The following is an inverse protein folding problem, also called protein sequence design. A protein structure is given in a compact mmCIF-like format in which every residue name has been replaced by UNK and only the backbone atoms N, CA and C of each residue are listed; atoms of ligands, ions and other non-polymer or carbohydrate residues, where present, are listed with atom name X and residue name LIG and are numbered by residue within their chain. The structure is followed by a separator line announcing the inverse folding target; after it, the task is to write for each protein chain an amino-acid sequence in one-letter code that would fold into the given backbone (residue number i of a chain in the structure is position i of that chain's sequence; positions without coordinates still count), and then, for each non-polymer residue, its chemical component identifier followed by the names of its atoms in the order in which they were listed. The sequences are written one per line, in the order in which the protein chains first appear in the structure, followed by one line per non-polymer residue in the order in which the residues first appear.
data_IF_245647292828
#
_entry.id   IF_245647292828
#
_cell.length_a   1.000
_cell.length_b   1.000
_cell.length_c   1.000
_cell.angle_alpha   90.00
_cell.angle_beta   90.00
_cell.angle_gamma   90.00
#
_symmetry.space_group_name_H-M   'P 1'
#
loop_
_entity.id
_entity.type
_entity.pdbx_description
1 polymer ?
#
# COMPACT_ATOMS: atom_id res chain seq x y z
N UNK A 1 15.80 69.66 -5.63
CA UNK A 1 15.66 69.08 -4.77
C UNK A 1 14.31 68.33 -4.50
N UNK A 2 14.44 66.60 -5.03
CA UNK A 2 13.83 65.95 -5.05
C UNK A 2 13.48 65.36 -4.12
N UNK A 3 12.63 65.16 -3.24
CA UNK A 3 12.25 64.43 -1.98
C UNK A 3 11.70 62.87 -2.40
N UNK A 4 12.76 61.85 -2.01
CA UNK A 4 12.42 60.60 -1.96
C UNK A 4 11.10 59.96 -0.79
N UNK A 5 10.37 59.41 -1.19
CA UNK A 5 9.22 58.65 -0.38
C UNK A 5 9.71 57.42 -0.06
N UNK A 6 10.54 57.23 0.48
CA UNK A 6 10.80 55.83 1.19
C UNK A 6 9.19 54.55 2.29
N UNK A 7 8.96 54.26 0.85
CA UNK A 7 8.00 53.29 1.36
C UNK A 7 8.58 52.12 2.10
N UNK A 8 8.06 52.28 3.54
CA UNK A 8 8.57 51.01 4.72
C UNK A 8 7.54 49.68 3.81
N UNK A 9 7.81 48.55 3.95
CA UNK A 9 7.25 47.42 3.92
C UNK A 9 7.44 46.98 5.58
N UNK A 10 6.22 47.31 6.04
CA UNK A 10 6.06 46.74 7.33
C UNK A 10 4.95 45.65 8.15
N UNK A 11 4.87 44.59 8.34
CA UNK A 11 3.59 43.63 8.57
C UNK A 11 3.20 42.62 7.99
N UNK A 12 3.94 41.80 8.79
CA UNK A 12 3.52 40.04 8.24
C UNK A 12 2.11 39.85 8.75
N UNK A 13 0.97 40.55 8.12
CA UNK A 13 -0.53 40.51 8.35
C UNK A 13 -0.44 38.65 9.09
N UNK A 14 -1.12 38.63 10.28
CA UNK A 14 -1.91 37.14 9.86
C UNK A 14 -2.77 36.99 9.28
N UNK A 15 -3.00 36.03 9.11
CA UNK A 15 -4.34 35.66 8.39
C UNK A 15 -5.86 35.90 9.08
N UNK A 16 -5.96 37.13 8.95
CA UNK A 16 -7.44 37.12 9.28
C UNK A 16 -8.35 35.65 9.15
N UNK A 17 -8.61 35.29 10.19
CA UNK A 17 -9.45 34.02 10.41
C UNK A 17 -11.06 35.02 10.22
N UNK A 18 -12.02 34.55 8.97
CA UNK A 18 -12.97 35.09 9.03
C UNK A 18 -13.83 34.46 9.69
N UNK A 19 -14.99 35.09 10.35
CA UNK A 19 -16.55 34.83 10.89
C UNK A 19 -16.62 33.45 9.91
N UNK A 20 -17.29 32.36 11.02
CA UNK A 20 -17.51 31.36 10.90
C UNK A 20 -18.85 31.54 9.49
N UNK A 21 -19.61 32.44 10.13
CA UNK A 21 -20.93 32.69 8.96
C UNK A 21 -20.57 33.96 7.85
N UNK A 22 -19.28 34.20 7.34
CA UNK A 22 -19.30 35.18 6.28
C UNK A 22 -19.16 34.47 5.28
N UNK A 23 -19.82 35.27 4.25
CA UNK A 23 -20.29 35.12 2.90
C UNK A 23 -18.52 34.82 2.25
N UNK A 24 -17.62 35.07 2.55
CA UNK A 24 -16.34 35.02 1.91
C UNK A 24 -15.90 33.09 2.16
N UNK A 25 -16.29 32.69 3.44
CA UNK A 25 -16.23 31.63 3.48
C UNK A 25 -17.00 30.09 2.62
N UNK A 26 -18.58 30.87 2.31
CA UNK A 26 -19.32 30.13 1.58
C UNK A 26 -18.67 30.12 0.20
N UNK A 27 -18.02 30.91 -0.41
CA UNK A 27 -17.45 31.36 -1.29
C UNK A 27 -16.06 30.19 -1.28
N UNK A 28 -15.58 29.68 -0.22
CA UNK A 28 -13.90 29.27 -0.43
C UNK A 28 -14.49 27.56 -0.11
N UNK A 29 -15.85 27.37 0.39
CA UNK A 29 -16.30 25.84 0.19
C UNK A 29 -16.88 25.47 -0.77
N UNK A 30 -18.08 26.41 -1.75
CA UNK A 30 -18.29 26.40 -2.80
C UNK A 30 -17.24 26.21 -3.81
N UNK A 31 -16.18 27.20 -3.97
CA UNK A 31 -15.02 27.03 -4.75
C UNK A 31 -14.46 25.44 -4.80
N UNK A 32 -14.08 25.14 -3.52
CA UNK A 32 -13.98 23.75 -3.33
C UNK A 32 -14.47 22.67 -3.82
N UNK A 33 -15.46 22.75 -3.75
CA UNK A 33 -16.89 21.47 -4.14
C UNK A 33 -16.91 21.44 -5.89
N UNK A 34 -16.95 22.99 -6.34
CA UNK A 34 -16.59 23.24 -8.05
C UNK A 34 -15.82 22.67 -8.16
N UNK A 35 -14.68 22.97 -8.07
CA UNK A 35 -13.51 22.35 -8.33
C UNK A 35 -12.97 20.87 -8.06
N UNK A 36 -13.51 20.25 -6.97
CA UNK A 36 -13.81 18.87 -6.67
C UNK A 36 -14.13 17.79 -8.16
N UNK A 37 -15.41 18.58 -8.67
CA UNK A 37 -15.56 17.63 -9.94
C UNK A 37 -14.63 17.83 -11.13
N UNK A 38 -13.64 18.67 -10.96
CA UNK A 38 -12.86 19.11 -12.53
C UNK A 38 -11.53 18.00 -12.33
N UNK A 39 -11.37 17.50 -13.51
CA UNK A 39 -10.04 17.03 -13.70
C UNK A 39 -8.89 18.25 -13.01
N UNK A 40 -7.46 17.78 -12.95
CA UNK A 40 -6.95 18.73 -12.44
C UNK A 40 -6.13 19.56 -13.36
N UNK A 41 -6.63 19.51 -14.52
CA UNK A 41 -5.80 20.12 -16.07
C UNK A 41 -6.81 21.08 -15.94
N UNK A 42 -8.60 20.67 -15.87
CA UNK A 42 -9.36 21.49 -15.85
C UNK A 42 -9.22 22.70 -14.86
N UNK A 43 -9.48 22.41 -13.23
CA UNK A 43 -8.82 23.36 -11.94
C UNK A 43 -8.01 24.06 -12.91
N UNK A 44 -6.90 23.61 -13.17
CA UNK A 44 -5.59 24.68 -13.22
C UNK A 44 -6.22 25.51 -14.23
N UNK A 45 -6.72 25.44 -15.49
CA UNK A 45 -7.25 26.36 -16.37
C UNK A 45 -8.30 27.04 -15.60
N UNK A 46 -9.06 26.96 -14.49
CA UNK A 46 -9.33 27.59 -13.78
C UNK A 46 -8.77 28.84 -12.81
N UNK A 47 -7.21 28.60 -12.71
CA UNK A 47 -6.49 29.94 -12.02
C UNK A 47 -6.40 31.39 -12.46
N UNK A 48 -6.94 31.09 -13.41
CA UNK A 48 -7.04 32.77 -14.25
C UNK A 48 -8.70 33.39 -13.73
N UNK A 49 -9.44 32.55 -13.49
CA UNK A 49 -10.63 32.69 -13.09
C UNK A 49 -10.86 33.67 -11.91
N UNK A 50 -10.56 33.30 -11.01
CA UNK A 50 -10.33 34.10 -9.19
C UNK A 50 -9.17 33.66 -8.70
N UNK A 51 -8.65 34.92 -7.60
CA UNK A 51 -8.24 34.60 -6.79
C UNK A 51 -8.39 33.63 -5.81
N UNK A 52 -9.46 32.97 -5.97
CA UNK A 52 -9.95 32.16 -4.73
C UNK A 52 -9.98 30.69 -5.29
N UNK A 53 -10.16 30.83 -6.48
CA UNK A 53 -9.72 29.66 -7.47
C UNK A 53 -8.04 28.99 -7.65
N UNK A 54 -7.29 30.01 -7.74
CA UNK A 54 -6.20 29.92 -7.77
C UNK A 54 -5.80 29.65 -6.26
N UNK A 55 -5.87 30.19 -4.94
CA UNK A 55 -5.73 30.06 -4.09
C UNK A 55 -5.80 28.58 -3.58
N UNK A 56 -7.22 28.05 -3.81
CA UNK A 56 -7.71 26.71 -3.61
C UNK A 56 -7.28 25.37 -4.54
N UNK A 57 -7.12 25.91 -5.74
CA UNK A 57 -5.91 25.03 -6.91
C UNK A 57 -4.84 24.75 -6.06
N UNK A 58 -3.70 25.67 -6.14
CA UNK A 58 -2.44 25.58 -5.05
C UNK A 58 -2.26 24.90 -3.20
N UNK A 59 -3.57 25.08 -2.34
CA UNK A 59 -4.03 24.52 -1.55
C UNK A 59 -3.65 23.19 -1.79
N UNK A 60 -4.72 22.80 -2.82
CA UNK A 60 -4.98 21.04 -2.51
C UNK A 60 -4.51 20.49 -3.52
N UNK A 61 -3.22 20.64 -3.89
CA UNK A 61 -2.13 19.97 -5.15
C UNK A 61 -1.33 18.59 -3.28
N UNK A 62 -1.20 17.39 -3.51
CA UNK A 62 -1.89 17.07 -2.58
C UNK A 62 -0.32 15.08 -2.51
N UNK A 63 -0.64 15.42 -3.86
CA UNK A 63 -0.42 13.89 -4.75
C UNK A 63 -0.09 13.81 -6.03
N UNK A 64 0.77 13.68 -6.29
CA UNK A 64 0.98 13.20 -8.26
C UNK A 64 1.58 11.78 -8.49
N UNK A 65 0.75 11.95 -9.39
CA UNK A 65 1.24 10.83 -10.13
C UNK A 65 1.15 10.70 -11.59
N UNK A 66 2.58 9.68 -11.87
CA UNK A 66 2.99 9.88 -13.45
C UNK A 66 2.24 8.31 -13.32
N UNK A 67 1.70 8.16 -14.82
CA UNK A 67 1.27 6.82 -15.13
C UNK A 67 0.60 7.33 -16.77
N UNK A 68 1.55 6.22 -17.35
CA UNK A 68 1.45 6.57 -19.13
C UNK A 68 0.08 6.21 -19.62
N UNK A 69 -0.81 5.55 -18.92
CA UNK A 69 -2.08 6.05 -19.60
C UNK A 69 -3.13 5.23 -18.71
N UNK A 70 -4.01 5.68 -18.11
CA UNK A 70 -5.75 5.51 -17.15
C UNK A 70 -6.37 6.08 -16.96
N UNK A 71 -7.38 6.54 -17.57
CA UNK A 71 -8.70 6.77 -17.44
C UNK A 71 -9.33 7.62 -16.55
N UNK A 72 -8.90 7.08 -15.16
CA UNK A 72 -10.16 7.09 -13.90
C UNK A 72 -9.60 6.65 -12.51
N UNK A 73 -9.23 7.41 -11.82
CA UNK A 73 -9.47 7.96 -10.04
C UNK A 73 -9.37 9.17 -9.88
N UNK A 74 -9.98 9.61 -8.88
CA UNK A 74 -10.02 10.38 -8.01
C UNK A 74 -8.47 11.37 -6.71
N UNK A 75 -7.70 10.81 -7.41
CA UNK A 75 -6.38 11.16 -7.42
C UNK A 75 -5.97 12.59 -8.42
N UNK A 76 -4.73 13.11 -8.21
CA UNK A 76 -4.21 13.81 -9.36
C UNK A 76 -3.84 13.19 -10.13
N UNK A 77 -4.60 12.12 -11.18
CA UNK A 77 -4.12 11.26 -12.05
C UNK A 77 -3.68 12.46 -12.94
N UNK A 78 -3.10 13.70 -13.35
CA UNK A 78 -2.50 14.04 -14.28
C UNK A 78 -2.12 13.24 -15.36
N UNK A 79 -2.29 12.96 -16.41
CA UNK A 79 -2.30 12.59 -18.05
C UNK A 79 -1.31 13.65 -18.18
N UNK A 80 -0.17 13.63 -17.85
CA UNK A 80 0.68 14.85 -18.32
C UNK A 80 1.59 14.30 -19.93
N UNK A 81 1.12 14.75 -20.80
CA UNK A 81 1.62 14.47 -21.97
C UNK A 81 3.11 15.67 -22.30
N UNK A 82 2.95 16.44 -20.87
CA UNK A 82 3.93 17.53 -20.70
C UNK A 82 4.77 17.03 -19.84
N UNK A 83 6.52 17.76 -19.78
CA UNK A 83 7.52 17.70 -19.46
C UNK A 83 6.95 17.56 -17.42
N UNK A 84 7.55 16.54 -16.67
CA UNK A 84 7.20 16.54 -15.41
C UNK A 84 8.08 17.11 -14.43
N UNK A 85 9.16 17.50 -15.48
CA UNK A 85 10.20 18.60 -14.29
C UNK A 85 9.50 19.81 -14.24
N UNK A 86 8.78 19.85 -14.86
CA UNK A 86 8.53 21.55 -15.09
C UNK A 86 7.15 21.59 -13.85
N UNK A 87 6.15 20.78 -13.75
CA UNK A 87 5.49 20.38 -12.96
C UNK A 87 6.17 20.60 -11.63
N UNK A 88 6.66 19.55 -11.29
CA UNK A 88 7.64 19.36 -9.96
C UNK A 88 8.23 20.59 -9.73
N UNK A 89 9.20 21.56 -10.50
CA UNK A 89 9.52 22.85 -10.31
C UNK A 89 8.21 23.96 -9.59
N UNK A 90 7.36 23.78 -10.25
CA UNK A 90 6.62 24.73 -9.85
C UNK A 90 5.31 24.48 -9.16
N UNK A 91 5.23 23.26 -8.58
CA UNK A 91 4.08 22.90 -7.50
C UNK A 91 5.52 22.23 -6.31
N UNK A 92 6.43 21.75 -6.77
CA UNK A 92 6.98 20.97 -5.44
C UNK A 92 7.21 21.23 -3.81
N UNK A 93 6.86 22.69 -3.64
CA UNK A 93 6.56 22.86 -2.43
C UNK A 93 5.55 22.79 -1.56
N UNK A 94 4.66 22.34 -2.68
CA UNK A 94 3.15 21.60 -2.17
C UNK A 94 3.02 20.33 -2.35
N UNK A 95 4.03 19.50 -3.08
CA UNK A 95 3.54 18.06 -3.11
C UNK A 95 4.18 17.44 -2.20
N UNK A 96 3.12 16.30 -1.66
CA UNK A 96 3.13 15.72 -0.43
C UNK A 96 3.31 13.85 -0.64
N UNK A 97 3.13 13.43 -1.66
CA UNK A 97 3.35 12.37 -2.35
C UNK A 97 3.41 12.45 -4.01
N UNK A 98 4.32 11.45 -4.39
CA UNK A 98 4.68 11.46 -5.93
C UNK A 98 4.78 9.79 -6.27
N UNK A 99 4.36 9.37 -7.18
CA UNK A 99 3.91 8.09 -7.23
C UNK A 99 4.60 7.67 -9.07
N UNK A 100 5.50 6.19 -9.12
CA UNK A 100 6.12 6.21 -10.55
C UNK A 100 7.24 7.04 -10.34
N UNK A 101 7.57 7.30 -9.90
CA UNK A 101 8.75 8.74 -10.37
C UNK A 101 10.63 7.95 -10.90
N UNK A 102 10.84 8.47 -12.04
CA UNK A 102 12.18 7.58 -12.58
C UNK A 102 13.33 8.81 -12.10
N UNK A 103 14.24 8.13 -12.33
CA UNK A 103 15.61 8.48 -12.32
C UNK A 103 15.99 9.64 -12.99
N UNK A 104 15.51 9.64 -13.91
CA UNK A 104 15.47 11.33 -14.67
C UNK A 104 15.18 12.36 -14.74
N UNK A 105 14.84 12.45 -13.03
CA UNK A 105 13.79 13.67 -12.97
C UNK A 105 13.99 13.93 -11.59
N UNK A 106 15.38 13.04 -11.22
CA UNK A 106 15.63 13.68 -9.62
C UNK A 106 16.36 14.77 -9.12
N UNK A 107 16.87 15.97 -9.62
CA UNK A 107 16.98 17.24 -9.78
C UNK A 107 15.69 17.89 -9.23
N UNK A 108 14.31 17.26 -9.56
CA UNK A 108 13.35 18.15 -9.19
C UNK A 108 13.02 17.94 -7.98
N UNK A 109 13.27 16.68 -7.05
CA UNK A 109 12.63 16.43 -6.11
C UNK A 109 13.36 17.43 -4.81
N UNK A 110 14.89 18.55 -5.10
CA UNK A 110 15.04 19.47 -4.47
C UNK A 110 13.94 19.95 -4.50
N UNK A 111 12.58 20.46 -4.92
CA UNK A 111 11.84 21.36 -4.81
C UNK A 111 10.85 20.88 -4.18
N UNK A 112 10.66 19.39 -3.66
CA UNK A 112 10.10 18.70 -2.83
C UNK A 112 9.76 18.76 -1.40
N UNK A 113 10.05 20.18 -0.57
CA UNK A 113 10.14 20.05 0.90
C UNK A 113 8.96 19.58 1.93
N UNK A 114 8.12 18.77 1.32
CA UNK A 114 6.99 18.42 1.81
C UNK A 114 6.38 17.13 1.46
N UNK A 115 7.64 16.62 0.58
CA UNK A 115 7.49 14.94 0.49
C UNK A 115 7.24 13.95 1.10
N UNK A 116 6.39 13.67 1.68
CA UNK A 116 5.96 12.61 2.66
C UNK A 116 5.71 11.17 1.86
N UNK A 117 5.31 10.64 0.38
CA UNK A 117 5.12 9.38 0.20
C UNK A 117 5.72 9.51 -0.96
N UNK A 118 6.55 9.05 -1.41
CA UNK A 118 7.42 8.57 -2.53
C UNK A 118 7.34 6.99 -3.15
N UNK A 119 7.00 6.82 -4.10
CA UNK A 119 7.05 5.22 -5.26
C UNK A 119 8.11 5.61 -6.38
N UNK A 120 9.10 4.92 -6.08
CA UNK A 120 9.82 4.87 -7.08
C UNK A 120 9.82 3.33 -8.04
N UNK A 121 10.28 3.10 -9.44
CA UNK A 121 10.09 2.17 -10.60
C UNK A 121 11.84 1.24 -9.75
N UNK A 122 12.67 1.94 -9.51
CA UNK A 122 13.56 1.22 -9.19
C UNK A 122 14.60 1.81 -8.37
N UNK A 123 15.13 1.35 -7.29
CA UNK A 123 16.01 1.97 -6.24
C UNK A 123 17.42 2.36 -6.98
N UNK A 124 17.72 1.82 -7.73
CA UNK A 124 19.53 2.41 -8.53
C UNK A 124 19.33 3.26 -8.84
N UNK A 125 17.93 3.89 -9.21
CA UNK A 125 17.18 5.77 -9.95
C UNK A 125 17.16 6.72 -8.52
N UNK A 126 17.25 5.78 -7.01
CA UNK A 126 17.28 6.75 -5.94
C UNK A 126 18.72 6.86 -5.63
N UNK A 127 19.49 5.66 -5.79
CA UNK A 127 20.69 6.06 -4.98
C UNK A 127 22.43 5.82 -5.93
N UNK A 128 22.06 6.46 -7.36
CA UNK A 128 22.81 6.24 -7.77
C UNK A 128 23.58 8.11 -7.75
N UNK A 129 22.77 8.83 -7.54
CA UNK A 129 22.85 10.57 -7.45
C UNK A 129 22.62 11.37 -6.82
N UNK A 130 21.56 10.54 -6.37
CA UNK A 130 20.94 11.60 -5.28
C UNK A 130 20.69 11.30 -3.76
N UNK A 131 21.75 10.74 -3.11
CA UNK A 131 21.69 9.74 -1.82
C UNK A 131 21.26 11.16 -0.80
N UNK A 132 22.28 12.50 -0.69
CA UNK A 132 22.61 13.36 -0.04
C UNK A 132 20.98 13.69 0.64
N UNK A 133 20.17 13.67 -0.41
CA UNK A 133 18.61 14.46 0.01
C UNK A 133 17.89 13.32 0.39
N UNK A 134 17.28 12.40 -0.63
CA UNK A 134 16.08 11.64 -0.08
C UNK A 134 16.55 10.92 1.09
N UNK A 135 18.11 10.72 2.04
CA UNK A 135 18.73 11.03 3.30
C UNK A 135 17.98 11.50 4.16
N UNK A 136 17.56 13.19 3.54
CA UNK A 136 17.68 13.95 4.46
C UNK A 136 15.51 14.51 4.43
N UNK A 137 14.62 13.01 3.76
CA UNK A 137 13.43 13.66 3.81
C UNK A 137 13.13 12.82 4.77
N UNK A 138 11.70 13.53 5.21
CA UNK A 138 10.80 12.63 6.78
C UNK A 138 9.54 12.30 5.61
N UNK A 139 9.86 10.77 5.17
CA UNK A 139 9.00 10.23 4.19
C UNK A 139 8.20 9.20 5.57
N UNK A 140 6.80 9.57 5.18
CA UNK A 140 5.99 8.63 5.92
C UNK A 140 5.41 7.60 5.02
N UNK A 141 5.90 7.22 3.78
CA UNK A 141 5.41 6.28 2.85
C UNK A 141 6.53 6.10 1.73
N UNK A 142 7.35 4.68 1.39
CA UNK A 142 7.74 4.79 0.58
C UNK A 142 7.00 3.14 -0.40
N UNK A 143 7.55 3.13 -1.83
CA UNK A 143 7.38 2.18 -2.34
C UNK A 143 8.26 2.29 -3.23
N UNK A 144 8.69 0.82 -3.76
CA UNK A 144 9.51 0.45 -4.82
C UNK A 144 9.50 -0.25 -5.56
N UNK A 145 8.70 -0.47 -7.46
CA UNK A 145 8.11 -1.48 -7.99
C UNK A 145 9.09 -2.47 -8.67
N UNK A 146 10.57 -2.38 -8.55
CA UNK A 146 11.15 -3.02 -9.51
C UNK A 146 12.76 -2.93 -8.93
N UNK A 147 13.45 -3.85 -8.28
CA UNK A 147 14.40 -3.66 -7.72
C UNK A 147 15.29 -4.60 -8.06
N UNK A 148 16.98 -4.26 -8.95
CA UNK A 148 17.85 -5.19 -8.59
C UNK A 148 19.07 -4.17 -8.10
N UNK A 149 18.58 -4.06 -6.67
CA UNK A 149 20.10 -3.50 -6.21
C UNK A 149 20.75 -4.48 -5.96
N UNK A 150 22.27 -3.87 -6.36
CA UNK A 150 23.60 -5.22 -5.65
C UNK A 150 24.66 -4.21 -4.99
N UNK A 151 23.90 -2.92 -4.26
CA UNK A 151 24.86 -2.25 -3.36
C UNK A 151 23.86 -2.78 -2.15
N UNK A 152 24.05 -2.81 -0.86
CA UNK A 152 23.26 -2.48 0.22
C UNK A 152 23.61 -1.57 1.41
N UNK A 153 24.63 -0.88 1.42
CA UNK A 153 25.13 0.58 1.73
C UNK A 153 24.01 1.54 1.59
N UNK A 154 23.36 1.64 0.38
CA UNK A 154 22.71 2.83 0.24
C UNK A 154 21.10 2.52 0.95
N UNK A 155 20.74 1.71 0.95
CA UNK A 155 20.05 1.01 1.48
C UNK A 155 19.93 1.71 3.36
N UNK A 156 21.29 1.49 3.98
CA UNK A 156 21.62 1.61 5.21
C UNK A 156 21.28 3.37 5.62
N UNK A 157 21.96 3.96 5.20
CA UNK A 157 21.47 5.18 5.09
C UNK A 157 20.26 5.85 4.63
N UNK A 158 19.64 5.25 3.87
CA UNK A 158 18.12 6.00 3.60
C UNK A 158 17.19 5.43 4.87
N UNK A 159 17.46 4.49 5.41
CA UNK A 159 16.59 4.12 6.94
C UNK A 159 17.11 5.17 7.88
N UNK A 160 18.53 5.39 8.12
CA UNK A 160 19.10 6.10 9.15
C UNK A 160 18.10 7.46 8.75
N UNK A 161 17.44 8.04 7.97
CA UNK A 161 17.20 9.71 7.26
C UNK A 161 15.93 9.05 7.78
N UNK A 162 14.75 8.09 7.64
CA UNK A 162 13.49 7.97 7.29
C UNK A 162 12.49 6.94 8.39
N UNK A 163 13.59 7.35 9.87
CA UNK A 163 13.09 6.76 10.81
C UNK A 163 11.34 7.13 10.81
N UNK A 164 10.77 7.80 10.15
CA UNK A 164 9.49 8.23 10.60
C UNK A 164 8.66 7.26 9.53
N UNK A 165 9.02 6.57 8.92
CA UNK A 165 8.32 5.64 7.57
C UNK A 165 7.24 4.85 8.19
N UNK A 166 6.24 4.98 7.76
CA UNK A 166 4.84 4.11 8.39
C UNK A 166 4.86 3.27 7.45
N UNK A 167 4.76 3.16 6.07
CA UNK A 167 4.79 2.43 5.19
C UNK A 167 5.62 2.08 4.37
N UNK A 168 6.27 0.70 4.35
CA UNK A 168 7.30 0.07 2.96
C UNK A 168 6.69 -0.86 2.08
N UNK A 169 6.53 -0.34 1.19
CA UNK A 169 6.93 -1.73 0.09
C UNK A 169 7.97 -1.52 -0.89
N UNK A 170 8.28 -2.39 -1.17
CA UNK A 170 9.35 -3.33 -2.05
C UNK A 170 8.79 -4.50 -3.03
N UNK A 171 9.17 -4.61 -4.00
CA UNK A 171 9.04 -5.53 -4.96
C UNK A 171 11.00 -5.91 -5.69
N UNK A 172 11.28 -6.75 -4.81
CA UNK A 172 12.48 -7.41 -5.49
C UNK A 172 12.90 -8.89 -5.99
N UNK A 173 13.88 -8.86 -6.48
CA UNK A 173 14.17 -10.30 -7.00
C UNK A 173 15.42 -10.04 -6.04
N UNK A 174 15.28 -10.94 -5.00
CA UNK A 174 16.50 -11.29 -3.93
C UNK A 174 17.52 -11.92 -4.71
N UNK A 175 18.89 -11.42 -4.99
CA UNK A 175 19.94 -12.17 -5.50
C UNK A 175 20.71 -12.81 -4.88
N UNK A 176 21.18 -12.63 -2.94
CA UNK A 176 21.70 -13.12 -2.29
C UNK A 176 20.83 -13.04 -0.78
N UNK A 177 21.40 -13.40 0.28
CA UNK A 177 20.42 -14.07 1.40
C UNK A 177 20.89 -12.68 1.79
N UNK A 178 22.25 -12.09 1.92
CA UNK A 178 22.80 -10.95 2.89
C UNK A 178 22.44 -9.74 2.39
N UNK A 179 21.75 -9.56 1.09
CA UNK A 179 20.78 -7.97 1.47
C UNK A 179 19.97 -7.93 1.99
N UNK A 180 18.84 -9.77 2.11
CA UNK A 180 17.80 -9.67 2.64
C UNK A 180 18.00 -9.43 4.39
N UNK A 181 19.08 -10.17 4.68
CA UNK A 181 20.00 -9.91 5.95
C UNK A 181 19.85 -8.84 6.71
N UNK A 182 20.53 -7.68 5.16
CA UNK A 182 20.72 -6.18 5.49
C UNK A 182 19.63 -5.35 5.72
N UNK A 183 18.21 -5.65 4.69
CA UNK A 183 17.23 -5.17 4.47
C UNK A 183 16.05 -5.23 5.96
N UNK A 184 16.10 -6.45 6.43
CA UNK A 184 15.99 -6.96 7.65
C UNK A 184 16.55 -6.43 8.96
N UNK A 185 17.75 -6.04 8.90
CA UNK A 185 18.24 -5.34 10.07
C UNK A 185 17.68 -3.71 9.98
N UNK A 186 17.48 -3.21 8.51
CA UNK A 186 17.37 -2.02 8.76
C UNK A 186 15.53 -1.40 9.12
N UNK A 187 14.88 -2.42 8.19
CA UNK A 187 13.43 -2.59 8.76
C UNK A 187 12.95 -2.75 10.26
N UNK A 188 13.97 -3.46 11.00
CA UNK A 188 13.29 -3.64 12.05
C UNK A 188 13.36 -2.48 13.38
N UNK A 189 14.78 -1.61 12.52
CA UNK A 189 14.80 -0.36 13.05
C UNK A 189 13.55 0.86 13.12
N UNK A 190 12.69 0.34 12.07
CA UNK A 190 11.40 1.34 11.83
C UNK A 190 10.36 0.90 12.88
N UNK A 191 10.24 1.13 14.28
CA UNK A 191 9.56 0.95 15.29
C UNK A 191 8.38 1.73 14.94
N UNK A 192 8.10 2.64 13.98
CA UNK A 192 6.47 3.01 13.59
C UNK A 192 5.93 2.74 12.64
N UNK A 193 6.62 1.30 12.00
CA UNK A 193 5.77 0.49 10.67
C UNK A 193 4.53 0.38 10.71
N UNK A 194 3.60 0.52 10.22
CA UNK A 194 2.17 0.54 10.54
C UNK A 194 2.05 -0.90 8.81
N UNK A 195 2.75 -0.89 7.70
CA UNK A 195 2.25 -1.30 6.74
C UNK A 195 3.62 -1.97 6.20
N UNK A 196 3.77 -2.95 5.93
CA UNK A 196 4.89 -3.32 4.94
C UNK A 196 4.28 -4.48 3.99
N UNK A 197 4.40 -4.07 2.18
CA UNK A 197 4.62 -5.23 1.58
C UNK A 197 5.99 -5.65 0.80
N UNK A 198 6.05 -6.89 0.84
CA UNK A 198 7.27 -7.46 1.07
C UNK A 198 6.53 -8.68 -0.89
N UNK A 199 7.43 -8.46 -1.84
CA UNK A 199 7.14 -9.05 -3.18
C UNK A 199 8.79 -9.65 -3.18
N UNK A 200 8.87 -11.07 -2.83
CA UNK A 200 10.35 -11.56 -2.96
C UNK A 200 10.31 -12.74 -3.82
N UNK A 201 11.43 -12.75 -4.82
CA UNK A 201 11.98 -13.81 -5.33
C UNK A 201 12.84 -14.47 -4.94
N UNK A 202 12.59 -15.64 -4.14
CA UNK A 202 13.52 -16.60 -3.27
C UNK A 202 14.29 -17.59 -3.94
N UNK A 203 15.72 -17.33 -4.79
CA UNK A 203 16.39 -18.53 -5.63
C UNK A 203 16.73 -19.87 -4.85
N UNK A 204 16.99 -19.30 -3.49
CA UNK A 204 17.66 -20.50 -2.42
C UNK A 204 16.93 -20.23 -0.95
N UNK A 205 16.09 -21.12 -0.86
CA UNK A 205 15.49 -21.58 0.03
C UNK A 205 14.32 -20.76 1.09
N UNK A 206 13.72 -21.52 1.90
CA UNK A 206 12.78 -20.64 2.94
C UNK A 206 13.43 -20.07 4.47
N UNK A 207 14.81 -20.84 4.74
CA UNK A 207 15.06 -20.63 6.20
C UNK A 207 15.59 -19.43 6.91
N UNK A 208 15.95 -18.03 5.83
CA UNK A 208 16.70 -17.21 5.90
C UNK A 208 15.74 -16.06 5.58
N UNK A 209 14.75 -16.36 5.25
CA UNK A 209 12.99 -15.68 5.07
C UNK A 209 12.73 -15.64 6.42
N UNK A 210 12.31 -16.84 7.04
CA UNK A 210 11.72 -17.09 8.11
C UNK A 210 12.45 -16.16 9.07
N UNK A 211 13.40 -16.11 9.61
CA UNK A 211 14.54 -15.57 10.79
C UNK A 211 14.63 -14.12 10.32
N UNK A 212 14.32 -13.67 9.15
CA UNK A 212 14.41 -12.37 8.74
C UNK A 212 12.82 -11.60 9.04
N UNK A 213 11.40 -12.69 8.88
CA UNK A 213 10.27 -12.06 8.91
C UNK A 213 9.94 -12.37 10.70
N UNK A 214 10.78 -12.82 11.33
CA UNK A 214 11.04 -13.07 12.88
C UNK A 214 11.67 -11.89 13.37
N UNK A 215 12.80 -11.52 12.90
CA UNK A 215 13.35 -10.07 13.67
C UNK A 215 12.22 -8.96 13.35
N UNK A 216 11.85 -8.76 11.85
CA UNK A 216 11.20 -7.93 11.83
C UNK A 216 9.33 -7.79 12.36
N UNK A 217 9.12 -8.96 12.64
CA UNK A 217 7.75 -9.02 13.41
C UNK A 217 7.96 -9.13 15.36
N UNK A 218 9.50 -9.20 15.61
CA UNK A 218 9.72 -8.65 16.82
C UNK A 218 9.89 -7.38 17.53
N UNK A 219 10.30 -6.67 16.35
CA UNK A 219 10.80 -5.25 16.54
C UNK A 219 9.64 -4.13 15.89
N UNK A 220 9.23 -4.23 15.15
CA UNK A 220 7.43 -3.28 14.45
C UNK A 220 6.60 -4.18 15.04
N UNK A 221 6.39 -3.82 16.20
CA UNK A 221 5.44 -3.98 17.03
C UNK A 221 4.15 -2.83 16.67
N UNK A 222 3.91 -2.51 15.94
CA UNK A 222 2.83 -1.22 15.54
C UNK A 222 2.55 -2.12 14.31
N UNK A 223 3.33 -3.12 13.59
CA UNK A 223 2.60 -3.56 11.96
C UNK A 223 1.28 -3.93 12.16
N UNK A 224 0.25 -2.97 11.18
CA UNK A 224 -0.79 -3.74 11.62
C UNK A 224 -0.93 -4.51 10.01
N UNK A 225 -0.80 -3.97 8.85
CA UNK A 225 -0.74 -4.66 7.89
C UNK A 225 0.48 -5.21 7.24
N UNK A 226 0.24 -6.25 6.46
CA UNK A 226 1.09 -7.34 5.99
C UNK A 226 1.32 -7.57 4.93
N UNK A 227 1.71 -7.41 3.49
CA UNK A 227 1.58 -7.85 2.51
C UNK A 227 2.79 -9.01 2.03
N UNK A 228 3.12 -10.12 2.11
CA UNK A 228 3.98 -11.44 1.89
C UNK A 228 3.78 -11.43 0.33
N UNK A 229 4.12 -11.79 -1.04
CA UNK A 229 4.78 -11.87 -1.93
C UNK A 229 5.70 -12.88 -2.47
N UNK A 230 5.44 -14.57 -1.90
CA UNK A 230 6.70 -14.83 -2.05
C UNK A 230 6.73 -16.02 -3.82
N UNK A 231 7.40 -15.93 -3.92
CA UNK A 231 7.87 -16.76 -5.47
C UNK A 231 9.11 -17.89 -5.33
N UNK A 232 8.82 -18.74 -5.04
CA UNK A 232 10.03 -19.99 -4.54
C UNK A 232 10.14 -20.45 -5.64
N UNK A 233 11.47 -20.80 -6.78
CA UNK A 233 11.85 -21.66 -7.68
C UNK A 233 11.41 -23.45 -7.18
N UNK A 234 11.35 -23.58 -5.78
CA UNK A 234 10.85 -25.08 -5.10
C UNK A 234 9.24 -25.32 -5.52
N UNK A 235 9.42 -26.20 -5.82
CA UNK A 235 7.61 -26.94 -5.99
C UNK A 235 6.71 -27.15 -5.07
N UNK A 236 7.51 -27.02 -3.81
CA UNK A 236 6.83 -27.19 -2.41
C UNK A 236 7.14 -25.89 -1.77
N UNK A 237 6.44 -25.07 -1.25
CA UNK A 237 6.48 -24.03 0.24
C UNK A 237 6.81 -25.44 1.85
N UNK A 238 7.86 -25.22 2.15
CA UNK A 238 7.74 -25.41 3.44
C UNK A 238 6.84 -25.25 4.72
N UNK A 239 7.07 -23.90 5.04
CA UNK A 239 6.42 -23.54 5.61
C UNK A 239 6.84 -22.78 7.20
N UNK A 240 8.00 -23.00 6.96
CA UNK A 240 8.85 -22.39 8.28
C UNK A 240 9.21 -21.14 8.29
N UNK A 241 9.05 -20.11 7.24
CA UNK A 241 8.67 -19.20 6.94
C UNK A 241 8.00 -18.51 7.93
N UNK A 242 6.70 -18.96 7.39
CA UNK A 242 5.15 -18.57 7.71
C UNK A 242 5.15 -18.99 9.38
N UNK A 243 6.22 -19.64 10.24
CA UNK A 243 6.04 -20.18 11.80
C UNK A 243 6.57 -18.35 12.40
N UNK A 244 6.91 -17.32 12.02
CA UNK A 244 7.60 -16.30 12.03
C UNK A 244 6.51 -15.11 12.29
N UNK A 245 5.22 -15.71 11.77
CA UNK A 245 3.80 -14.52 11.61
C UNK A 245 3.34 -14.83 13.06
N UNK A 246 3.52 -15.55 13.94
CA UNK A 246 3.40 -15.93 15.21
C UNK A 246 4.45 -14.50 15.88
N UNK A 247 4.96 -13.56 15.26
CA UNK A 247 5.71 -12.71 16.52
C UNK A 247 4.72 -11.48 16.10
N UNK A 248 3.93 -11.46 15.13
CA UNK A 248 2.79 -10.13 14.70
C UNK A 248 1.57 -9.95 14.98
N UNK A 249 1.42 -10.28 16.43
CA UNK A 249 0.08 -10.03 17.55
C UNK A 249 -0.83 -8.96 17.23
N UNK A 250 -0.46 -7.89 16.18
CA UNK A 250 -1.24 -6.83 16.20
C UNK A 250 -1.43 -6.65 14.71
N UNK A 251 -1.37 -7.72 13.55
CA UNK A 251 -1.72 -7.81 12.77
C UNK A 251 -3.25 -8.10 12.46
N UNK A 252 -3.65 -6.81 11.46
CA UNK A 252 -5.06 -6.66 11.34
C UNK A 252 -5.25 -6.93 10.24
N UNK A 253 -4.15 -6.80 9.15
CA UNK A 253 -4.40 -7.41 7.67
C UNK A 253 -3.71 -7.94 7.29
N UNK A 254 -3.67 -9.32 6.61
CA UNK A 254 -2.69 -10.09 5.84
C UNK A 254 -3.01 -10.51 4.57
N UNK A 255 -2.19 -10.03 3.51
CA UNK A 255 -2.04 -10.62 2.20
C UNK A 255 -0.81 -11.60 2.06
N UNK A 256 -1.22 -12.45 1.73
CA UNK A 256 -0.31 -14.14 1.38
C UNK A 256 -0.78 -14.54 -0.41
N UNK A 257 0.45 -14.22 -0.56
CA UNK A 257 0.37 -15.09 -2.33
C UNK A 257 1.45 -15.88 -2.18
N UNK A 258 1.10 -16.91 -2.30
CA UNK A 258 2.22 -18.34 -2.23
C UNK A 258 2.21 -19.05 -3.79
N UNK A 259 3.03 -19.18 -4.95
CA UNK A 259 3.18 -19.85 -6.17
C UNK A 259 2.87 -21.02 -6.31
N UNK A 260 3.52 -21.57 -5.20
CA UNK A 260 3.75 -23.23 -4.71
C UNK A 260 2.22 -23.83 -3.97
N UNK A 261 2.96 -25.35 -3.88
CA UNK A 261 2.07 -26.13 -3.52
C UNK A 261 1.74 -26.04 -1.91
N UNK A 262 1.09 -25.78 -1.03
CA UNK A 262 1.62 -25.39 0.27
C UNK A 262 0.88 -26.66 1.02
N UNK A 263 1.80 -27.42 1.80
CA UNK A 263 1.24 -28.21 2.75
C UNK A 263 0.31 -27.64 3.55
N UNK A 264 -0.01 -28.82 3.95
CA UNK A 264 -1.95 -28.49 5.13
C UNK A 264 -1.42 -27.41 6.42
N UNK A 265 0.33 -27.94 6.75
CA UNK A 265 0.09 -27.27 8.05
C UNK A 265 0.93 -26.37 8.05
N UNK A 266 1.09 -25.66 6.72
CA UNK A 266 2.04 -24.59 6.40
C UNK A 266 1.72 -22.89 7.37
N UNK A 267 -0.12 -23.56 7.29
CA UNK A 267 -0.89 -21.76 7.82
C UNK A 267 -1.13 -22.29 9.13
N UNK A 268 -0.84 -22.43 10.04
CA UNK A 268 -0.99 -23.43 11.44
C UNK A 268 -0.51 -21.73 12.13
N UNK A 269 0.46 -21.23 11.70
CA UNK A 269 1.15 -19.88 12.69
C UNK A 269 -0.43 -18.65 12.32
N UNK A 270 -0.96 -18.81 11.58
CA UNK A 270 -2.25 -18.03 11.13
C UNK A 270 -3.17 -17.61 12.35
N UNK A 271 -2.93 -19.34 13.13
CA UNK A 271 -4.44 -19.25 14.23
C UNK A 271 -3.43 -18.35 15.13
N UNK A 272 -2.63 -17.86 15.56
CA UNK A 272 -2.12 -17.07 16.43
C UNK A 272 -2.65 -15.37 16.13
N UNK A 273 -2.75 -15.27 15.05
CA UNK A 273 -2.92 -13.81 14.86
C UNK A 273 -4.32 -13.36 14.91
N UNK A 274 -4.78 -13.58 16.13
CA UNK A 274 -6.59 -13.74 16.65
C UNK A 274 -6.89 -11.87 16.07
N UNK A 275 -6.12 -11.13 15.82
CA UNK A 275 -6.35 -10.12 15.43
C UNK A 275 -6.81 -9.59 14.19
N UNK A 276 -6.49 -10.28 12.96
CA UNK A 276 -7.11 -10.26 11.92
C UNK A 276 -8.53 -10.42 11.65
N UNK A 277 -8.66 -8.75 10.68
CA UNK A 277 -9.88 -8.82 10.53
C UNK A 277 -10.21 -8.65 8.71
N UNK A 278 -8.81 -9.11 7.71
CA UNK A 278 -8.98 -8.91 6.39
C UNK A 278 -7.74 -10.08 6.18
N UNK A 279 -8.58 -10.87 5.74
CA UNK A 279 -7.15 -12.03 5.09
C UNK A 279 -7.37 -12.56 3.54
N UNK A 280 -6.50 -12.32 2.70
CA UNK A 280 -5.92 -12.48 1.62
C UNK A 280 -5.48 -13.52 1.36
N UNK A 281 -5.82 -15.08 0.74
CA UNK A 281 -4.90 -15.88 0.41
C UNK A 281 -4.89 -16.18 -1.02
N UNK A 282 -3.84 -16.12 -1.65
CA UNK A 282 -3.81 -16.22 -3.00
C UNK A 282 -2.83 -17.63 -3.22
N UNK A 283 -2.76 -18.87 -3.24
CA UNK A 283 -2.05 -20.02 -2.96
C UNK A 283 -2.73 -20.68 -4.38
N UNK A 284 -1.71 -21.62 -4.64
CA UNK A 284 -2.10 -23.07 -5.56
C UNK A 284 -3.09 -23.72 -5.25
N UNK A 285 -3.18 -24.36 -4.38
CA UNK A 285 -3.72 -25.38 -3.32
C UNK A 285 -4.39 -24.37 -2.51
N UNK A 286 -5.58 -25.16 -1.86
CA UNK A 286 -5.76 -25.10 -0.24
C UNK A 286 -6.57 -26.30 0.21
N UNK A 287 -5.81 -26.88 0.78
CA UNK A 287 -6.34 -27.70 1.76
C UNK A 287 -7.77 -27.30 3.26
N UNK A 288 -8.93 -27.71 2.72
CA UNK A 288 -9.92 -28.13 3.82
C UNK A 288 -9.34 -27.74 5.10
N UNK A 289 -8.48 -28.82 5.66
CA UNK A 289 -8.12 -28.66 6.36
C UNK A 289 -7.56 -27.85 7.53
N UNK A 290 -6.99 -26.38 6.81
CA UNK A 290 -7.16 -25.05 7.02
C UNK A 290 -7.66 -24.33 7.79
N UNK A 291 -8.60 -24.42 7.17
CA UNK A 291 -10.21 -23.85 8.10
C UNK A 291 -10.66 -24.59 8.63
N UNK A 292 -10.21 -26.12 9.74
CA UNK A 292 -10.63 -26.50 10.01
C UNK A 292 -10.60 -25.73 11.91
N UNK A 293 -11.55 -25.13 12.05
CA UNK A 293 -11.25 -24.09 13.74
C UNK A 293 -10.96 -22.76 13.22
N UNK A 294 -11.39 -22.56 12.12
CA UNK A 294 -11.28 -21.28 12.20
C UNK A 294 -12.30 -20.34 12.51
N UNK A 295 -12.98 -20.46 12.99
CA UNK A 295 -13.93 -19.62 13.93
C UNK A 295 -13.02 -19.40 15.37
N UNK A 296 -12.31 -20.38 15.91
CA UNK A 296 -11.18 -20.26 17.13
C UNK A 296 -10.54 -19.47 16.59
N UNK A 297 -9.64 -19.76 15.93
CA UNK A 297 -8.58 -18.77 15.30
C UNK A 297 -8.89 -17.67 14.33
N UNK A 298 -9.73 -17.21 14.02
CA UNK A 298 -10.08 -15.90 13.22
C UNK A 298 -11.56 -15.58 13.69
N UNK A 299 -11.58 -15.23 15.29
CA UNK A 299 -13.15 -14.84 15.52
C UNK A 299 -13.64 -13.31 14.85
N UNK A 300 -12.75 -12.65 14.70
CA UNK A 300 -13.13 -11.36 14.21
C UNK A 300 -13.04 -10.95 12.81
N UNK A 301 -12.66 -12.30 11.94
CA UNK A 301 -12.26 -12.06 10.44
C UNK A 301 -13.57 -11.46 9.80
N UNK A 302 -13.43 -10.19 9.05
CA UNK A 302 -14.60 -9.94 8.47
C UNK A 302 -14.65 -9.62 6.71
N UNK A 303 -13.27 -9.82 6.52
CA UNK A 303 -13.11 -9.67 4.97
C UNK A 303 -12.06 -10.88 4.92
N UNK A 304 -12.53 -12.08 3.62
CA UNK A 304 -11.54 -13.48 3.43
C UNK A 304 -11.83 -13.21 1.60
N UNK A 305 -10.44 -13.57 0.94
CA UNK A 305 -10.17 -13.21 -0.27
C UNK A 305 -9.35 -14.91 0.07
N UNK A 306 -10.18 -15.57 -1.08
CA UNK A 306 -9.59 -17.04 -1.55
C UNK A 306 -9.41 -16.92 -3.01
N UNK A 307 -8.07 -16.90 -3.36
CA UNK A 307 -7.46 -17.51 -4.85
C UNK A 307 -6.86 -18.45 -4.63
N UNK A 308 -7.39 -19.87 -5.20
CA UNK A 308 -7.00 -21.28 -5.45
C UNK A 308 -7.73 -21.70 -6.40
N UNK A 309 -7.32 -23.16 -6.96
CA UNK A 309 -7.70 -23.82 -8.11
C UNK A 309 -8.71 -24.71 -7.48
N UNK A 310 -8.35 -25.35 -6.06
CA UNK A 310 -9.52 -26.25 -5.33
C UNK A 310 -10.40 -25.63 -4.33
N UNK A 311 -11.23 -25.19 -4.48
CA UNK A 311 -12.07 -25.02 -3.46
C UNK A 311 -13.23 -25.94 -3.05
N UNK A 312 -13.41 -26.78 -2.33
CA UNK A 312 -14.16 -27.79 -1.99
C UNK A 312 -15.32 -27.56 -1.19
N UNK A 313 -16.32 -28.41 -1.30
CA UNK A 313 -17.66 -28.55 -0.03
C UNK A 313 -17.11 -28.32 1.23
N UNK A 314 -16.19 -29.20 1.86
CA UNK A 314 -15.19 -29.28 2.84
C UNK A 314 -14.86 -28.14 3.18
N UNK A 315 -14.39 -27.02 2.64
CA UNK A 315 -13.51 -26.07 2.86
C UNK A 315 -15.21 -24.64 3.19
N UNK A 316 -16.12 -24.96 2.05
CA UNK A 316 -17.33 -23.88 2.67
C UNK A 316 -18.11 -24.07 3.29
N UNK A 317 -18.04 -25.55 4.03
CA UNK A 317 -18.48 -26.43 5.52
C UNK A 317 -18.26 -25.31 6.60
N UNK A 318 -16.25 -25.14 6.44
CA UNK A 318 -15.34 -24.69 7.77
C UNK A 318 -15.87 -23.22 7.99
N UNK A 319 -15.94 -22.35 6.65
CA UNK A 319 -16.00 -20.87 6.54
C UNK A 319 -17.46 -20.38 7.15
N UNK A 320 -18.37 -21.35 6.63
CA UNK A 320 -19.83 -21.14 7.26
C UNK A 320 -19.74 -20.84 9.06
N UNK A 321 -18.33 -21.40 9.38
CA UNK A 321 -18.77 -21.51 11.07
C UNK A 321 -17.98 -20.01 11.51
N UNK A 322 -17.40 -18.92 10.67
CA UNK A 322 -16.66 -17.78 10.80
C UNK A 322 -17.48 -16.68 11.47
N UNK A 323 -17.61 -16.41 12.59
CA UNK A 323 -18.87 -15.54 13.27
C UNK A 323 -18.88 -14.22 13.07
N UNK A 324 -18.03 -13.61 12.22
CA UNK A 324 -17.60 -12.25 11.86
C UNK A 324 -17.78 -12.05 10.70
N UNK A 325 -17.90 -13.39 9.54
CA UNK A 325 -17.52 -12.82 8.36
C UNK A 325 -18.80 -11.92 7.41
N UNK A 326 -18.29 -11.13 6.91
CA UNK A 326 -19.13 -9.77 5.97
C UNK A 326 -19.15 -10.41 4.67
N UNK A 327 -17.63 -10.49 4.07
CA UNK A 327 -17.36 -10.24 2.43
C UNK A 327 -16.79 -11.72 2.64
N UNK A 328 -17.19 -12.41 1.72
CA UNK A 328 -15.93 -13.64 1.08
C UNK A 328 -16.47 -13.18 -0.73
N UNK A 329 -14.84 -13.64 -1.03
CA UNK A 329 -14.39 -13.48 -1.93
C UNK A 329 -13.61 -14.94 -2.77
N UNK A 330 -14.78 -15.77 -3.36
CA UNK A 330 -14.02 -17.07 -3.73
C UNK A 330 -13.51 -16.69 -5.52
N UNK A 331 -12.42 -16.82 -5.91
CA UNK A 331 -11.62 -16.70 -6.89
C UNK A 331 -11.10 -18.28 -7.27
N UNK A 332 -11.81 -18.88 -8.45
CA UNK A 332 -11.03 -20.25 -9.29
C UNK A 332 -10.42 -19.78 -10.55
N UNK A 333 -8.98 -20.04 -10.15
CA UNK A 333 -8.58 -20.60 -11.43
C UNK A 333 -9.52 -21.64 -13.09
N UNK A 334 -9.69 -22.58 -11.86
CA UNK A 334 -10.32 -23.60 -12.66
C UNK A 334 -12.14 -24.08 -11.95
N UNK A 335 -12.54 -24.68 -13.28
CA UNK A 335 -14.13 -24.55 -12.69
C UNK A 335 -14.22 -26.06 -11.57
N UNK A 336 -14.79 -24.64 -10.48
CA UNK A 336 -14.78 -25.30 -9.60
C UNK A 336 -16.17 -26.73 -9.31
N UNK A 337 -15.80 -27.59 -8.35
CA UNK A 337 -17.33 -28.63 -8.40
C UNK A 337 -18.30 -28.16 -7.59
N UNK A 338 -18.03 -27.12 -7.53
CA UNK A 338 -19.18 -26.58 -5.89
C UNK A 338 -20.55 -26.24 -6.69
N UNK A 339 -21.50 -26.57 -6.62
CA UNK A 339 -23.32 -26.67 -6.79
C UNK A 339 -23.76 -25.31 -6.10
N UNK A 340 -24.96 -24.90 -6.56
CA UNK A 340 -25.29 -23.73 -6.28
C UNK A 340 -26.13 -24.20 -4.79
N UNK A 341 -26.27 -25.40 -4.61
CA UNK A 341 -26.50 -25.99 -3.51
C UNK A 341 -25.57 -25.54 -2.33
N UNK A 342 -24.43 -25.98 -2.70
CA UNK A 342 -23.43 -25.47 -1.65
C UNK A 342 -23.10 -24.28 -0.84
N UNK A 343 -23.34 -23.03 -2.18
CA UNK A 343 -23.21 -21.89 -1.92
C UNK A 343 -24.74 -21.56 -1.42
N UNK A 344 -25.51 -21.94 -1.32
CA UNK A 344 -27.03 -21.98 -0.10
C UNK A 344 -26.70 -22.81 1.11
N UNK A 345 -26.32 -23.36 1.31
CA UNK A 345 -26.26 -23.86 2.73
C UNK A 345 -25.12 -23.22 3.26
N UNK A 346 -24.30 -22.60 2.29
CA UNK A 346 -23.28 -21.23 3.23
C UNK A 346 -23.60 -20.21 4.03
N UNK A 347 -24.65 -20.05 2.67
CA UNK A 347 -25.46 -18.78 2.89
C UNK A 347 -26.20 -18.61 4.14
N UNK A 348 -27.21 -19.81 4.37
CA UNK A 348 -28.24 -20.32 5.54
C UNK A 348 -27.38 -20.43 6.84
N UNK A 349 -26.35 -21.29 6.57
CA UNK A 349 -24.92 -20.78 7.97
C UNK A 349 -24.47 -19.53 8.49
N UNK A 350 -24.29 -18.48 7.37
CA UNK A 350 -23.60 -17.58 7.52
C UNK A 350 -24.48 -16.02 7.50
N UNK A 351 -25.43 -16.04 8.43
CA UNK A 351 -26.14 -14.37 8.89
C UNK A 351 -25.16 -13.33 8.88
N UNK A 352 -24.52 -13.13 8.77
CA UNK A 352 -23.61 -12.14 8.50
C UNK A 352 -23.11 -11.72 7.81
N UNK A 353 -23.16 -12.58 6.47
CA UNK A 353 -22.38 -12.62 5.24
C UNK A 353 -23.06 -11.80 4.32
N UNK A 354 -22.44 -10.38 3.81
CA UNK A 354 -23.22 -9.65 3.63
C UNK A 354 -23.15 -9.49 1.76
N UNK A 355 -21.97 -9.80 1.67
CA UNK A 355 -21.02 -9.97 0.08
C UNK A 355 -20.78 -11.44 -0.26
N UNK A 356 -21.43 -12.31 -1.18
CA UNK A 356 -20.47 -13.13 -1.71
C UNK A 356 -20.19 -13.05 -3.15
N UNK A 357 -18.49 -13.10 -3.30
CA UNK A 357 -18.15 -13.16 -4.74
C UNK A 357 -17.92 -14.03 -5.27
N UNK A 358 -18.35 -14.86 -6.48
CA UNK A 358 -17.75 -16.07 -6.57
C UNK A 358 -17.46 -15.82 -8.07
N UNK A 359 -16.05 -15.54 -8.61
CA UNK A 359 -15.30 -15.23 -9.76
C UNK A 359 -14.85 -16.33 -10.21
N UNK A 360 -15.85 -17.26 -10.73
CA UNK A 360 -15.67 -18.58 -11.81
C UNK A 360 -14.71 -17.73 -13.29
N UNK A 361 -13.78 -18.32 -13.82
CA UNK A 361 -14.39 -17.64 -14.94
C UNK A 361 -15.38 -17.82 -15.80
N UNK A 362 -16.10 -16.91 -15.78
CA UNK A 362 -17.11 -15.87 -16.49
C UNK A 362 -18.17 -16.84 -16.03
N UNK A 363 -19.25 -16.17 -14.73
CA UNK A 363 -20.40 -16.06 -14.18
C UNK A 363 -20.65 -14.84 -13.39
N UNK A 364 -21.37 -14.02 -13.20
CA UNK A 364 -20.87 -13.01 -12.07
C UNK A 364 -23.10 -13.45 -11.62
N UNK A 365 -23.26 -13.67 -9.89
CA UNK A 365 -24.59 -13.79 -9.83
C UNK A 365 -24.85 -12.49 -8.92
N UNK A 366 -25.68 -11.78 -8.84
CA UNK A 366 -26.30 -10.64 -7.61
C UNK A 366 -27.29 -11.27 -6.91
N UNK A 367 -26.94 -11.12 -6.03
CA UNK A 367 -28.10 -11.54 -4.91
C UNK A 367 -29.49 -10.64 -4.74
#
# INVERSE_FOLDING_TARGET
MAQQMKRKKTSKQWPQIYAKDSLDRFGDDLCELLLSYLTFEDRFRCECVSKQFRRKIFESVVDITFRDNCQHLCRIDCHFRSNPKKWIQEFGPLVTGISSFKASDKQSLTHCHRLSQLSVESLADVFDTTSGQLLAMNLKAFDVEYNAIENSVQLVSFFAGNQSLNTFAIYCNIRTEEWFHELTDQLSRLTQLRQLRLRLHLPNGENSLSESLRTIGLNCKQLKRLALNLKSNHKVFNGQTLDSLRCYRQLKQLNLTLYDTIAGKVLKPLKLCHRLTHLRLNLRTINAKLFANCAEHWPRLHYLLIFTSDTTRECLSHLSRLPALKKLVLQSRETTQLSDNDFNDLLSRSPKLKSLTINRSIKCYSL
#
